data_IF_280808093877
#
_entry.id   IF_280808093877
#
_cell.length_a   1.000
_cell.length_b   1.000
_cell.length_c   1.000
_cell.angle_alpha   90.00
_cell.angle_beta   90.00
_cell.angle_gamma   90.00
#
_symmetry.space_group_name_H-M   'P 1'
#
loop_
_entity.id
_entity.type
_entity.pdbx_description
1 polymer ?
#
# COMPACT_ATOMS: atom_id res chain seq x y z
N UNK A 1 33.33 -9.00 10.46
CA UNK A 1 33.02 -8.03 9.32
C UNK A 1 31.64 -7.28 8.89
N UNK A 2 31.51 -6.12 8.62
CA UNK A 2 30.76 -5.81 8.45
C UNK A 2 30.07 -5.65 6.92
N UNK A 3 28.34 -6.58 6.50
CA UNK A 3 27.80 -6.49 4.93
C UNK A 3 28.44 -4.90 4.65
N UNK A 4 28.65 -4.49 3.28
CA UNK A 4 28.22 -3.01 3.35
C UNK A 4 26.62 -2.86 2.85
N UNK A 5 26.47 -1.69 3.30
CA UNK A 5 24.60 -1.59 3.39
C UNK A 5 24.53 -1.54 2.09
N UNK A 6 24.60 -1.78 0.74
CA UNK A 6 24.53 -1.93 -0.15
C UNK A 6 23.89 -3.39 -0.51
N UNK A 7 24.76 -4.48 -0.12
CA UNK A 7 24.54 -5.78 0.00
C UNK A 7 23.50 -6.07 0.93
N UNK A 8 23.14 -5.49 1.65
CA UNK A 8 22.31 -6.09 3.37
C UNK A 8 21.02 -6.13 2.69
N UNK A 9 20.75 -7.74 3.18
CA UNK A 9 19.10 -7.39 2.99
C UNK A 9 18.36 -6.66 3.74
N UNK A 10 17.15 -6.55 2.65
CA UNK A 10 16.34 -5.34 3.62
C UNK A 10 15.52 -6.24 4.71
N UNK A 11 15.39 -5.47 6.00
CA UNK A 11 14.69 -6.49 7.04
C UNK A 11 13.30 -6.61 6.82
N UNK A 12 12.39 -7.22 7.30
CA UNK A 12 10.97 -7.54 6.81
C UNK A 12 10.57 -6.31 7.52
N UNK A 13 10.60 -6.08 8.75
CA UNK A 13 10.51 -4.71 9.42
C UNK A 13 10.78 -3.64 8.47
N UNK A 14 11.44 -2.95 7.65
CA UNK A 14 11.65 -1.80 6.79
C UNK A 14 10.30 -1.72 6.07
N UNK A 15 9.08 -2.69 5.68
CA UNK A 15 8.12 -2.48 5.29
C UNK A 15 6.99 -1.43 6.17
N UNK A 16 7.18 -2.09 7.61
CA UNK A 16 6.36 -1.32 8.66
C UNK A 16 7.00 -0.11 8.60
N UNK A 17 7.87 0.14 9.14
CA UNK A 17 8.93 1.21 9.37
C UNK A 17 8.65 2.66 8.23
N UNK A 18 8.84 2.20 6.83
CA UNK A 18 8.73 2.76 5.85
C UNK A 18 7.19 3.52 5.66
N UNK A 19 6.05 2.03 5.75
CA UNK A 19 5.20 2.63 5.75
C UNK A 19 4.57 3.88 6.89
N UNK A 20 4.65 3.23 8.02
CA UNK A 20 4.43 4.74 8.80
C UNK A 20 4.95 6.31 8.95
N UNK A 21 6.17 6.46 7.75
CA UNK A 21 7.05 7.15 8.07
C UNK A 21 6.18 7.86 6.49
N UNK A 22 5.50 7.37 5.61
CA UNK A 22 4.52 7.41 4.24
C UNK A 22 4.07 8.00 4.64
N UNK A 23 2.71 7.18 5.52
CA UNK A 23 1.44 7.27 6.40
C UNK A 23 1.40 8.98 7.13
N UNK A 24 3.01 9.52 8.36
CA UNK A 24 2.97 10.68 8.12
C UNK A 24 3.01 11.98 7.25
N UNK A 25 3.87 11.25 6.10
CA UNK A 25 4.33 12.97 5.17
C UNK A 25 2.98 13.05 4.16
N UNK A 26 2.02 11.77 3.90
CA UNK A 26 0.98 11.82 3.19
C UNK A 26 0.19 12.40 4.04
N UNK A 27 -0.01 12.22 5.58
CA UNK A 27 -1.45 12.89 5.87
C UNK A 27 -0.93 14.14 6.26
N UNK A 28 0.07 15.03 6.19
CA UNK A 28 0.92 16.23 6.24
C UNK A 28 0.35 16.74 5.01
N UNK A 29 0.61 16.52 4.29
CA UNK A 29 0.02 16.89 2.56
C UNK A 29 -1.43 17.09 2.74
N UNK A 30 -2.14 16.23 3.60
CA UNK A 30 -3.88 16.36 3.54
C UNK A 30 -4.17 17.68 4.35
N UNK A 31 -3.28 17.64 5.41
CA UNK A 31 -3.65 18.74 6.53
C UNK A 31 -3.14 19.87 5.62
N UNK A 32 -3.06 19.79 4.76
CA UNK A 32 -2.34 21.55 4.30
C UNK A 32 -3.27 21.66 2.86
N UNK A 33 -4.00 20.83 2.59
CA UNK A 33 -5.46 20.69 2.08
C UNK A 33 -4.65 20.77 0.21
N UNK A 34 -3.82 19.83 0.13
CA UNK A 34 -2.34 19.18 -1.29
C UNK A 34 -1.83 19.90 -1.43
N UNK A 35 -1.89 20.98 -0.92
CA UNK A 35 -0.95 22.18 -1.44
C UNK A 35 -1.65 23.61 -1.92
N UNK A 36 -3.23 23.18 -1.73
CA UNK A 36 -4.24 24.31 -2.30
C UNK A 36 -4.02 25.64 -1.44
N UNK A 37 -4.51 26.66 -1.87
CA UNK A 37 -4.77 27.93 -1.00
C UNK A 37 -5.76 29.03 -1.66
N UNK A 38 -7.11 28.84 -0.98
CA UNK A 38 -8.05 29.45 -1.40
C UNK A 38 -7.71 31.14 -1.96
N UNK A 39 -7.33 31.23 -1.14
CA UNK A 39 -6.94 32.89 -1.01
C UNK A 39 -5.94 33.30 -2.32
N UNK A 40 -4.75 32.41 -2.28
CA UNK A 40 -4.25 32.53 -3.00
C UNK A 40 -4.33 31.92 -4.62
N UNK A 41 -5.52 31.01 -4.63
CA UNK A 41 -6.33 31.18 -5.70
C UNK A 41 -7.16 32.33 -6.33
N UNK A 42 -7.92 33.08 -5.27
CA UNK A 42 -8.52 34.00 -5.32
C UNK A 42 -7.67 35.00 -6.15
N UNK A 43 -6.58 35.56 -5.47
CA UNK A 43 -5.70 36.63 -5.90
C UNK A 43 -5.25 36.67 -6.86
N UNK A 44 -4.94 35.26 -7.76
CA UNK A 44 -4.55 34.63 -8.57
C UNK A 44 -5.61 35.34 -9.85
N UNK A 45 -6.82 34.81 -9.18
CA UNK A 45 -8.00 35.35 -10.38
C UNK A 45 -8.36 36.44 -10.46
N UNK A 46 -8.16 37.54 -9.53
CA UNK A 46 -8.76 39.24 -9.79
C UNK A 46 -7.16 39.37 -10.78
N UNK A 47 -5.87 38.97 -10.38
CA UNK A 47 -4.52 39.72 -11.13
C UNK A 47 -5.15 39.06 -12.87
N UNK A 48 -5.55 37.82 -12.61
CA UNK A 48 -5.70 37.50 -13.93
C UNK A 48 -6.84 38.47 -15.08
N UNK A 49 -8.22 39.25 -14.30
CA UNK A 49 -9.13 40.64 -14.55
C UNK A 49 -8.19 41.47 -14.70
N UNK A 50 -6.91 41.80 -14.79
CA UNK A 50 -5.95 43.28 -14.04
C UNK A 50 -6.25 44.17 -13.04
N UNK A 51 -6.48 43.58 -12.30
CA UNK A 51 -6.68 43.99 -10.60
C UNK A 51 -7.99 45.26 -10.96
N UNK A 52 -8.57 45.17 -11.45
CA UNK A 52 -10.30 45.59 -12.06
C UNK A 52 -11.14 45.37 -10.73
N UNK A 53 -11.61 46.27 -10.57
CA UNK A 53 -12.98 46.24 -9.83
C UNK A 53 -14.06 45.58 -10.73
N UNK A 54 -15.11 44.42 -9.96
CA UNK A 54 -15.70 43.58 -10.37
C UNK A 54 -17.04 44.13 -11.59
N UNK A 55 -17.20 45.53 -10.93
CA UNK A 55 -18.31 46.84 -11.59
C UNK A 55 -17.18 47.08 -13.15
N UNK A 56 -15.84 47.57 -13.28
CA UNK A 56 -15.54 47.75 -14.54
C UNK A 56 -15.37 46.87 -15.30
N UNK A 57 -15.70 45.51 -15.24
CA UNK A 57 -15.56 44.32 -16.00
C UNK A 57 -16.71 44.34 -16.91
N UNK A 58 -16.02 43.77 -18.51
CA UNK A 58 -17.07 43.76 -19.66
C UNK A 58 -18.42 42.33 -18.76
N UNK A 59 -19.44 42.19 -19.34
CA UNK A 59 -20.18 41.01 -18.92
C UNK A 59 -20.12 39.73 -19.35
N UNK A 60 -18.88 39.87 -20.24
CA UNK A 60 -18.10 38.60 -20.84
C UNK A 60 -17.24 38.15 -19.35
N UNK A 61 -16.43 39.18 -19.28
CA UNK A 61 -15.38 38.83 -17.90
C UNK A 61 -15.91 38.78 -16.73
N UNK A 62 -16.77 39.38 -16.29
CA UNK A 62 -17.85 38.74 -15.30
C UNK A 62 -18.24 37.81 -15.13
N UNK A 63 -18.62 37.00 -16.47
CA UNK A 63 -19.40 35.77 -16.04
C UNK A 63 -18.15 34.78 -15.94
N UNK A 64 -17.39 34.78 -16.78
CA UNK A 64 -15.74 34.47 -16.72
C UNK A 64 -15.18 34.09 -15.29
N UNK A 65 -15.15 35.66 -14.16
CA UNK A 65 -14.45 35.30 -13.36
C UNK A 65 -15.24 34.78 -12.28
N UNK A 66 -17.25 35.46 -12.28
CA UNK A 66 -17.47 34.07 -11.45
C UNK A 66 -17.45 32.58 -11.40
N UNK A 67 -17.45 32.33 -12.72
CA UNK A 67 -17.64 30.89 -12.74
C UNK A 67 -16.12 30.12 -12.35
N UNK A 68 -15.16 31.31 -12.39
CA UNK A 68 -13.43 30.54 -11.67
C UNK A 68 -13.71 30.64 -10.75
N UNK A 69 -14.22 31.75 -9.58
CA UNK A 69 -14.50 31.82 -8.29
C UNK A 69 -15.40 30.97 -7.79
N UNK A 70 -16.78 30.23 -8.48
CA UNK A 70 -17.27 29.41 -8.04
C UNK A 70 -16.61 28.29 -7.97
N UNK A 71 -15.56 27.96 -9.14
CA UNK A 71 -14.70 26.48 -9.19
C UNK A 71 -13.62 26.51 -7.89
N UNK A 72 -13.23 27.81 -7.79
CA UNK A 72 -12.22 27.91 -6.87
C UNK A 72 -12.80 27.25 -5.01
N UNK A 73 -13.59 28.06 -5.18
CA UNK A 73 -14.75 27.48 -4.00
C UNK A 73 -15.43 25.48 -3.59
N UNK A 74 -15.53 25.61 -5.18
CA UNK A 74 -16.20 23.75 -4.94
C UNK A 74 -14.64 22.98 -4.61
N UNK A 75 -13.32 23.91 -5.10
CA UNK A 75 -12.37 22.75 -4.57
C UNK A 75 -12.11 22.77 -3.06
N UNK A 76 -12.65 24.14 -2.57
CA UNK A 76 -12.26 24.57 -0.92
C UNK A 76 -13.31 23.24 -0.08
N UNK A 77 -14.54 23.50 -0.69
CA UNK A 77 -15.72 22.76 0.29
C UNK A 77 -15.93 21.73 0.02
N UNK A 78 -15.65 21.06 -1.28
CA UNK A 78 -16.29 19.43 -1.39
C UNK A 78 -14.70 18.87 -1.87
N UNK A 79 -14.22 19.05 -3.36
CA UNK A 79 -13.61 18.68 -3.54
C UNK A 79 -12.50 18.16 -2.82
N UNK A 80 -11.75 18.80 -1.83
CA UNK A 80 -10.35 18.53 -1.21
C UNK A 80 -11.11 17.62 -0.09
N UNK A 81 -12.29 17.75 1.02
CA UNK A 81 -12.84 16.88 1.62
C UNK A 81 -12.88 15.69 1.44
N UNK A 82 -13.52 15.52 0.00
CA UNK A 82 -13.99 14.09 -0.15
C UNK A 82 -12.68 13.45 -1.20
N UNK A 83 -11.46 14.14 -1.70
CA UNK A 83 -10.05 13.80 -1.46
C UNK A 83 -9.45 13.23 -0.90
N UNK A 84 -9.67 13.87 0.16
CA UNK A 84 -8.85 13.85 1.81
C UNK A 84 -9.38 12.17 2.33
N UNK A 85 -10.84 11.98 1.95
CA UNK A 85 -11.34 11.05 2.35
C UNK A 85 -11.08 9.46 2.02
N UNK A 86 -10.69 9.35 0.67
CA UNK A 86 -10.56 8.46 -0.50
C UNK A 86 -9.03 8.21 -0.09
N UNK A 87 -8.40 9.27 0.14
CA UNK A 87 -6.42 8.83 0.45
C UNK A 87 -6.45 8.36 1.89
N UNK A 88 -7.20 9.08 2.74
CA UNK A 88 -7.26 8.47 4.07
C UNK A 88 -7.20 7.13 4.14
N UNK A 89 -8.54 6.74 3.63
CA UNK A 89 -9.25 5.41 3.28
C UNK A 89 -7.62 4.19 2.20
N UNK A 90 -7.21 4.49 1.23
CA UNK A 90 -5.86 3.98 0.79
C UNK A 90 -4.82 3.65 2.28
N UNK A 91 -4.37 4.90 2.58
CA UNK A 91 -3.65 4.50 3.91
C UNK A 91 -4.56 3.85 4.89
N UNK A 92 -5.21 3.73 5.13
CA UNK A 92 -6.06 2.64 6.35
C UNK A 92 -5.78 1.04 5.98
N UNK A 93 -6.47 1.15 4.56
CA UNK A 93 -6.39 -0.10 3.77
C UNK A 93 -5.12 -0.98 3.64
N UNK A 94 -4.06 -0.30 3.32
CA UNK A 94 -2.59 -0.50 3.01
C UNK A 94 -2.25 -0.84 3.93
N UNK A 95 -2.42 -0.09 5.78
CA UNK A 95 -2.09 -0.47 6.87
C UNK A 95 -2.44 -2.02 7.66
N UNK A 96 -4.41 -1.74 6.60
CA UNK A 96 -4.76 -3.45 7.65
C UNK A 96 -4.20 -4.39 6.67
N UNK A 97 -3.85 -4.52 5.59
CA UNK A 97 -3.05 -5.41 4.70
C UNK A 97 -1.98 -5.68 4.99
N UNK A 98 -1.30 -5.08 5.43
CA UNK A 98 0.19 -5.18 5.77
C UNK A 98 0.04 -5.84 7.01
N UNK A 99 -0.99 -5.75 8.08
CA UNK A 99 -0.70 -6.04 9.23
C UNK A 99 -1.41 -7.48 9.57
N UNK A 100 -2.35 -7.56 8.35
CA UNK A 100 -3.13 -8.80 8.18
C UNK A 100 -1.98 -9.88 7.60
N UNK A 101 -1.12 -9.70 6.31
CA UNK A 101 -0.47 -10.32 6.08
C UNK A 101 0.71 -10.69 7.05
N UNK A 102 0.97 -10.08 7.86
CA UNK A 102 1.90 -9.99 9.15
C UNK A 102 1.95 -11.25 10.12
N UNK A 103 0.41 -10.89 10.49
CA UNK A 103 -0.32 -11.97 12.08
C UNK A 103 -0.14 -13.53 11.10
N UNK A 104 -0.18 -13.74 9.88
CA UNK A 104 -0.65 -15.03 9.39
C UNK A 104 1.30 -15.58 9.23
N UNK A 105 1.47 -16.53 10.14
CA UNK A 105 2.52 -17.56 9.90
C UNK A 105 2.60 -18.69 8.97
N UNK A 106 3.11 -18.98 7.91
CA UNK A 106 2.77 -19.98 7.16
C UNK A 106 3.13 -21.23 7.77
N UNK A 107 2.53 -22.37 7.95
CA UNK A 107 2.52 -23.80 8.83
C UNK A 107 2.20 -24.09 7.22
N UNK A 108 1.19 -23.93 6.87
CA UNK A 108 0.70 -24.82 5.58
C UNK A 108 0.48 -24.01 3.98
N UNK A 109 0.49 -24.42 3.07
CA UNK A 109 0.13 -24.16 1.62
C UNK A 109 -1.23 -22.86 1.56
N UNK A 110 -1.90 -23.19 2.37
CA UNK A 110 -3.22 -22.18 2.36
C UNK A 110 -2.68 -21.42 3.06
N UNK A 111 -2.64 -21.03 4.19
CA UNK A 111 -1.72 -19.96 5.19
C UNK A 111 -0.60 -19.29 4.10
N UNK A 112 0.31 -19.50 3.42
CA UNK A 112 1.03 -18.95 2.46
C UNK A 112 0.36 -18.28 1.30
N UNK A 113 -0.57 -18.54 1.19
CA UNK A 113 -1.36 -17.78 -0.12
C UNK A 113 -2.16 -17.10 0.32
N UNK A 114 -3.00 -16.89 1.37
CA UNK A 114 -3.89 -15.96 1.99
C UNK A 114 -2.88 -14.89 2.20
N UNK A 115 -1.47 -15.06 3.15
CA UNK A 115 -1.13 -14.17 3.39
C UNK A 115 -0.30 -13.80 2.00
N UNK A 116 -0.20 -13.79 1.26
CA UNK A 116 0.22 -13.17 0.18
C UNK A 116 -0.66 -12.70 -0.87
N UNK A 117 -1.84 -12.91 -0.70
CA UNK A 117 -3.00 -12.20 -0.99
C UNK A 117 -3.35 -10.97 -0.26
N UNK A 118 -2.88 -11.01 0.97
CA UNK A 118 -2.99 -9.57 1.33
C UNK A 118 -1.56 -8.68 1.14
N UNK A 119 -0.51 -9.31 0.83
CA UNK A 119 0.54 -8.78 0.29
C UNK A 119 0.35 -7.72 -0.54
N UNK A 120 -0.40 -8.82 -1.66
CA UNK A 120 -0.85 -8.09 -2.95
C UNK A 120 -1.98 -6.94 -3.24
N UNK A 121 -2.93 -7.15 -2.13
CA UNK A 121 -3.92 -6.28 -2.29
C UNK A 121 -3.05 -4.93 -1.51
N UNK A 122 -2.33 -5.15 -0.34
CA UNK A 122 -1.58 -4.12 0.14
C UNK A 122 -0.74 -3.30 -1.27
N UNK A 123 0.18 -4.42 -1.90
CA UNK A 123 0.51 -3.70 -3.20
C UNK A 123 -0.20 -2.94 -3.95
N UNK A 124 -1.64 -3.13 -3.95
CA UNK A 124 -2.60 -2.68 -4.79
C UNK A 124 -3.52 -1.47 -4.44
N UNK A 125 -2.98 -1.38 -2.94
CA UNK A 125 -3.80 0.11 -2.63
C UNK A 125 -2.82 0.64 -2.63
N UNK A 126 -1.39 0.79 -2.70
CA UNK A 126 -0.48 1.35 -2.76
C UNK A 126 -0.57 2.09 -4.13
N UNK A 127 -0.49 1.35 -5.23
CA UNK A 127 -1.19 1.76 -7.05
C UNK A 127 -2.55 2.97 -6.72
N UNK A 128 -3.47 2.35 -6.02
CA UNK A 128 -4.72 2.88 -5.94
C UNK A 128 -3.86 4.60 -5.38
N UNK A 129 -3.22 4.70 -4.02
CA UNK A 129 -2.85 5.52 -3.35
C UNK A 129 -2.46 6.72 -4.63
N UNK A 130 -1.53 6.44 -5.53
CA UNK A 130 -1.12 6.57 -6.11
C UNK A 130 -1.71 7.52 -7.62
N UNK A 131 -2.69 7.05 -7.82
CA UNK A 131 -3.78 7.21 -8.58
C UNK A 131 -4.76 8.12 -7.66
N UNK A 132 -4.83 8.24 -6.95
CA UNK A 132 -6.02 9.61 -6.29
C UNK A 132 -4.80 10.89 -5.83
N UNK A 133 -3.58 10.20 -5.83
CA UNK A 133 -2.63 11.52 -5.37
C UNK A 133 -2.80 12.15 -7.15
N UNK A 134 -2.21 11.78 -8.08
CA UNK A 134 -2.46 11.89 -9.75
C UNK A 134 -3.47 12.73 -9.78
N UNK A 135 -5.00 12.39 -9.37
CA UNK A 135 -6.14 12.81 -9.67
C UNK A 135 -5.84 14.29 -9.06
N UNK A 136 -5.66 14.18 -7.67
CA UNK A 136 -5.78 15.80 -7.18
C UNK A 136 -4.60 16.35 -8.14
N UNK A 137 -3.26 16.18 -8.02
CA UNK A 137 -2.40 16.75 -9.06
C UNK A 137 -3.17 17.58 -10.21
N UNK A 138 -3.71 16.53 -11.21
CA UNK A 138 -4.77 17.13 -12.36
C UNK A 138 -5.69 18.00 -12.12
N UNK A 139 -6.33 17.81 -11.02
CA UNK A 139 -7.67 18.92 -10.71
C UNK A 139 -7.15 20.17 -9.81
N UNK A 140 -5.88 19.43 -8.63
CA UNK A 140 -6.12 21.30 -8.38
C UNK A 140 -5.34 22.04 -8.82
N UNK A 141 -5.46 23.59 -8.98
CA UNK A 141 -4.06 24.50 -9.10
C UNK A 141 -3.03 24.37 -8.24
N UNK A 142 -2.53 22.96 -8.00
CA UNK A 142 -1.27 22.75 -7.10
C UNK A 142 0.16 22.99 -7.98
N UNK A 143 1.56 22.50 -7.34
CA UNK A 143 2.82 22.92 -7.55
C UNK A 143 2.69 21.46 -6.92
N UNK A 144 3.47 20.51 -8.52
CA UNK A 144 3.09 19.04 -8.86
C UNK A 144 4.50 18.12 -8.42
N UNK A 145 5.94 19.07 -8.13
CA UNK A 145 6.93 19.51 -7.62
C UNK A 145 7.11 19.11 -6.26
N UNK A 146 5.83 19.55 -5.52
CA UNK A 146 5.81 19.10 -4.09
C UNK A 146 5.35 17.12 -3.99
N UNK A 147 4.65 16.92 -4.91
CA UNK A 147 4.03 15.57 -4.98
C UNK A 147 5.18 14.00 -5.31
N UNK A 148 6.19 14.52 -6.21
CA UNK A 148 7.46 13.79 -6.46
C UNK A 148 8.17 12.90 -5.34
N UNK A 149 8.19 13.33 -4.04
CA UNK A 149 8.62 13.04 -3.08
C UNK A 149 7.60 12.17 -2.58
N UNK A 150 6.27 12.25 -2.96
CA UNK A 150 5.56 11.13 -2.82
C UNK A 150 5.05 9.70 -3.30
N UNK A 151 5.39 10.28 -4.87
CA UNK A 151 5.41 8.97 -5.51
C UNK A 151 7.37 8.40 -5.50
N UNK A 152 8.02 9.11 -4.90
CA UNK A 152 9.13 7.96 -4.72
C UNK A 152 8.77 7.08 -3.59
N UNK A 153 8.39 7.56 -2.40
CA UNK A 153 7.87 6.95 -1.52
C UNK A 153 6.75 6.16 -1.13
N UNK A 154 5.81 6.07 -1.85
CA UNK A 154 5.00 4.91 -2.47
C UNK A 154 5.82 4.08 -3.71
N UNK A 155 6.54 4.56 -4.22
CA UNK A 155 7.32 3.09 -4.95
C UNK A 155 7.75 2.45 -4.52
N UNK A 156 8.79 3.47 -3.17
CA UNK A 156 9.75 2.14 -2.20
C UNK A 156 8.85 1.38 -1.35
N UNK A 157 7.87 1.99 -0.72
CA UNK A 157 6.81 1.12 -0.28
C UNK A 157 6.71 -0.14 -1.15
N UNK A 158 5.95 -0.56 -2.47
CA UNK A 158 5.89 -1.13 -3.28
C UNK A 158 7.23 -2.39 -3.43
N UNK A 159 8.48 -1.51 -3.52
CA UNK A 159 9.50 -2.12 -3.34
C UNK A 159 9.92 -3.06 -2.33
N UNK A 160 9.45 -2.33 -1.21
CA UNK A 160 9.44 -3.54 0.08
C UNK A 160 8.62 -4.26 0.42
N UNK A 161 7.41 -4.41 -0.32
CA UNK A 161 6.24 -5.37 0.04
C UNK A 161 6.55 -6.19 -1.31
N UNK A 162 7.18 -6.02 -2.39
CA UNK A 162 7.40 -7.09 -3.23
C UNK A 162 8.89 -8.00 -2.69
N UNK A 163 9.73 -7.42 -2.35
CA UNK A 163 10.67 -7.46 -1.84
C UNK A 163 10.29 -8.80 -0.17
N UNK A 164 9.63 -8.60 0.46
CA UNK A 164 9.23 -9.10 1.34
C UNK A 164 8.19 -10.44 0.84
N UNK A 165 7.43 -10.35 -0.50
CA UNK A 165 6.37 -11.54 -0.63
C UNK A 165 7.96 -12.51 -1.03
N UNK A 166 9.09 -12.21 -2.28
CA UNK A 166 10.14 -12.19 -2.87
C UNK A 166 10.77 -13.65 -1.61
N UNK A 167 10.99 -12.98 0.05
CA UNK A 167 11.54 -13.53 1.05
C UNK A 167 10.72 -14.86 1.53
N UNK A 168 9.54 -14.55 1.26
CA UNK A 168 8.51 -15.90 1.68
C UNK A 168 8.41 -16.88 1.06
N UNK A 169 9.25 -16.99 0.14
CA UNK A 169 9.90 -18.01 -0.57
C UNK A 169 10.24 -19.39 0.12
N UNK A 170 10.80 -18.76 1.16
CA UNK A 170 11.19 -19.95 1.91
C UNK A 170 10.56 -20.82 2.57
N UNK A 171 9.12 -20.30 2.95
CA UNK A 171 7.99 -21.25 3.12
C UNK A 171 7.64 -22.32 2.65
N UNK A 172 7.75 -21.55 1.33
CA UNK A 172 7.25 -22.83 0.15
C UNK A 172 7.99 -23.78 0.37
N UNK A 173 9.13 -23.87 0.64
CA UNK A 173 10.71 -25.02 0.61
C UNK A 173 10.22 -25.42 1.81
N UNK A 174 10.16 -24.91 2.47
CA UNK A 174 9.88 -25.66 4.61
C UNK A 174 8.18 -26.63 4.23
N UNK A 175 7.89 -26.36 3.47
CA UNK A 175 6.30 -27.17 3.86
C UNK A 175 6.33 -28.10 2.40
N UNK A 176 7.04 -27.87 1.34
CA UNK A 176 6.83 -28.96 0.37
C UNK A 176 8.46 -30.10 0.66
N UNK A 177 9.32 -29.72 1.14
CA UNK A 177 10.20 -30.68 1.94
C UNK A 177 9.68 -31.59 2.64
N UNK A 178 8.50 -31.03 3.95
CA UNK A 178 7.57 -31.58 4.97
C UNK A 178 6.88 -32.29 4.50
N UNK A 179 6.20 -32.51 2.93
CA UNK A 179 5.64 -32.99 2.40
C UNK A 179 6.45 -34.49 1.78
N UNK A 180 7.28 -33.78 0.96
CA UNK A 180 8.80 -34.94 0.37
C UNK A 180 8.98 -35.95 1.18
N UNK A 181 9.43 -35.13 2.68
CA UNK A 181 10.17 -36.31 3.54
C UNK A 181 8.91 -37.42 4.37
N UNK A 182 7.59 -36.92 4.09
CA UNK A 182 6.64 -37.69 4.19
C UNK A 182 6.39 -38.82 2.73
N UNK A 183 6.32 -38.70 2.07
CA UNK A 183 6.63 -39.38 0.22
C UNK A 183 8.30 -40.08 0.57
N UNK A 184 8.91 -39.59 1.24
CA UNK A 184 10.58 -40.60 1.33
C UNK A 184 10.34 -41.97 1.45
N UNK A 185 9.90 -42.75 0.80
CA UNK A 185 10.52 -44.01 0.81
C UNK A 185 11.72 -44.14 0.53
N UNK A 186 11.82 -45.38 1.17
CA UNK A 186 13.87 -46.12 1.46
C UNK A 186 14.28 -45.75 -0.33
N UNK A 187 15.52 -45.40 0.21
CA UNK A 187 16.73 -45.12 -0.27
C UNK A 187 17.03 -46.10 -2.10
N UNK A 188 16.25 -46.66 -1.95
CA UNK A 188 16.61 -48.13 -2.98
C UNK A 188 15.03 -47.72 -4.47
N UNK A 189 14.66 -47.40 -4.47
CA UNK A 189 13.79 -46.88 -5.28
C UNK A 189 12.93 -47.50 -5.19
N UNK A 190 12.32 -48.36 -4.27
CA UNK A 190 11.01 -48.95 -4.32
C UNK A 190 10.41 -47.95 -3.44
N UNK A 191 9.09 -47.62 -4.36
CA UNK A 191 7.60 -46.92 -4.01
C UNK A 191 6.94 -47.97 -3.09
N UNK A 192 7.06 -48.43 -1.53
CA UNK A 192 6.58 -48.67 -0.90
C UNK A 192 5.04 -48.57 -1.01
N UNK A 193 4.76 -50.28 -1.45
CA UNK A 193 3.13 -50.15 -1.61
C UNK A 193 2.53 -50.66 -0.96
N UNK A 194 2.52 -50.26 0.51
CA UNK A 194 2.29 -50.26 1.32
C UNK A 194 1.42 -48.96 1.75
N UNK A 195 0.36 -48.77 0.71
CA UNK A 195 -1.12 -47.94 0.62
C UNK A 195 -1.99 -47.76 1.81
N UNK A 196 -2.04 -47.01 1.81
CA UNK A 196 -3.29 -45.99 2.96
C UNK A 196 -4.21 -46.90 3.09
N UNK A 197 -4.64 -48.44 3.61
CA UNK A 197 -5.32 -49.00 3.60
C UNK A 197 -5.13 -50.48 4.26
N UNK A 198 -4.20 -50.61 4.96
CA UNK A 198 -3.61 -51.83 5.84
C UNK A 198 -4.35 -51.22 7.29
N UNK A 199 -4.59 -52.12 7.70
CA UNK A 199 -5.67 -52.07 9.36
C UNK A 199 -4.15 -52.30 10.09
N UNK A 200 -3.39 -52.16 9.95
CA UNK A 200 -2.09 -51.69 11.09
C UNK A 200 -1.98 -49.97 11.19
N UNK A 201 -2.40 -49.36 10.93
CA UNK A 201 -2.15 -48.04 11.14
C UNK A 201 -1.68 -47.85 12.38
N UNK A 202 -0.58 -47.42 12.53
CA UNK A 202 0.41 -47.15 13.73
C UNK A 202 -0.41 -46.43 14.45
N UNK A 203 -1.66 -46.43 15.22
CA UNK A 203 -2.32 -45.34 16.33
C UNK A 203 -1.02 -44.32 17.03
N UNK A 204 -0.93 -43.04 17.32
CA UNK A 204 0.08 -42.70 18.18
C UNK A 204 -0.16 -43.45 19.55
N UNK A 205 0.50 -44.28 20.05
CA UNK A 205 0.95 -44.86 21.32
C UNK A 205 0.87 -43.00 22.27
N UNK A 206 -0.32 -43.24 22.90
CA UNK A 206 -0.34 -42.37 24.05
C UNK A 206 -0.04 -42.77 25.65
N UNK A 207 1.12 -43.50 25.32
CA UNK A 207 1.48 -44.23 26.59
C UNK A 207 2.73 -42.83 26.91
N UNK A 208 1.73 -42.06 27.39
CA UNK A 208 2.67 -41.21 28.88
C UNK A 208 1.57 -42.26 30.07
N UNK A 209 2.15 -43.18 30.95
CA UNK A 209 1.73 -43.30 32.31
C UNK A 209 1.45 -41.59 32.82
N UNK A 210 0.87 -41.39 33.22
CA UNK A 210 0.86 -40.43 34.06
C UNK A 210 0.89 -40.76 36.18
N UNK A 211 2.27 -41.09 36.48
CA UNK A 211 2.49 -40.97 38.20
C UNK A 211 2.57 -39.73 38.30
#
# INVERSE_FOLDING_TARGET
MSVLKSKRKVSQFEVFHHFYKMRKEVTDLLLRDFGYDLERAEKKAMKMFGDKTFEELTPEEKARYEKLMAKNKAFDEWFIVDERQTVVDCLRSICEEVFVANSIYPTCMEELIERRIHQDRAIGQCYRLTQELQYAIETLPVDVNKYLRFADMIQTEINLLKGWRKSDNKFKRAISDSASNFANVNNNGNANYNNASNSNGVRPDFDSVIE
#
